data_IF_155709508865
#
_entry.id   IF_155709508865
#
_cell.length_a   1.000
_cell.length_b   1.000
_cell.length_c   1.000
_cell.angle_alpha   90.00
_cell.angle_beta   90.00
_cell.angle_gamma   90.00
#
_symmetry.space_group_name_H-M   'P 1'
#
loop_
_entity.id
_entity.type
_entity.pdbx_description
1 polymer ?
#
# COMPACT_ATOMS: atom_id res chain seq x y z
N UNK A 1 -8.62 -4.33 6.56
CA UNK A 1 -8.96 -3.43 5.47
C UNK A 1 -7.58 -4.32 4.72
N UNK A 2 -8.10 -3.88 3.30
CA UNK A 2 -6.95 -3.75 2.14
C UNK A 2 -5.86 -2.55 2.62
N UNK A 3 -4.44 -2.84 2.23
CA UNK A 3 -3.42 -1.41 2.56
C UNK A 3 -3.94 -1.06 1.11
N UNK A 4 -3.61 0.52 1.08
CA UNK A 4 -3.71 1.15 -0.22
C UNK A 4 -2.48 1.34 -0.81
N UNK A 5 -2.36 0.61 -1.97
CA UNK A 5 -1.26 1.06 -2.73
C UNK A 5 -0.50 2.36 -3.09
N UNK A 6 1.00 2.64 -2.61
CA UNK A 6 1.16 4.15 -2.63
C UNK A 6 2.22 3.79 -4.68
N UNK A 7 1.62 4.52 -5.13
CA UNK A 7 1.90 4.65 -6.83
C UNK A 7 2.87 6.04 -6.62
N UNK A 8 4.76 5.94 -7.14
CA UNK A 8 5.25 6.72 -7.14
C UNK A 8 5.34 7.22 -8.71
N UNK A 9 5.52 9.21 -7.98
CA UNK A 9 5.74 9.35 -9.21
C UNK A 9 6.16 10.73 -9.14
N UNK A 10 7.44 11.00 -9.59
CA UNK A 10 8.22 11.98 -9.73
C UNK A 10 7.93 13.85 -9.62
N UNK A 11 7.47 14.56 -8.52
CA UNK A 11 7.43 15.69 -9.37
C UNK A 11 8.59 16.69 -9.23
N UNK A 12 8.18 17.85 -9.94
CA UNK A 12 9.35 18.48 -10.80
C UNK A 12 9.89 19.32 -9.91
N UNK A 13 9.25 20.05 -8.76
CA UNK A 13 9.80 21.12 -7.81
C UNK A 13 10.06 20.36 -6.70
N UNK A 14 11.50 20.07 -6.57
CA UNK A 14 11.78 19.49 -5.17
C UNK A 14 13.55 19.66 -4.73
N UNK A 15 14.41 19.34 -3.80
CA UNK A 15 15.44 19.86 -3.32
C UNK A 15 15.79 17.82 -3.09
N UNK A 16 16.68 17.44 -3.63
CA UNK A 16 17.62 16.38 -2.91
C UNK A 16 18.30 16.49 -1.09
N UNK A 17 17.58 15.52 -0.55
CA UNK A 17 17.71 15.69 0.73
C UNK A 17 17.49 17.23 1.43
N UNK A 18 17.41 16.83 2.90
CA UNK A 18 17.10 17.84 3.88
C UNK A 18 17.86 18.93 4.43
N UNK A 19 19.26 18.84 3.71
CA UNK A 19 20.48 20.11 4.14
C UNK A 19 20.77 19.15 5.44
N UNK A 20 20.83 17.67 6.01
CA UNK A 20 21.06 16.94 6.98
C UNK A 20 20.04 16.81 8.31
N UNK A 21 18.55 17.06 8.00
CA UNK A 21 17.23 17.10 8.74
C UNK A 21 16.61 16.06 8.13
N UNK A 22 15.98 15.70 9.43
CA UNK A 22 14.72 14.58 9.54
C UNK A 22 13.70 15.24 9.68
N UNK A 23 12.23 14.65 8.74
CA UNK A 23 11.25 15.01 9.01
C UNK A 23 10.76 14.99 10.69
N UNK A 24 10.02 16.16 10.98
CA UNK A 24 9.79 16.40 12.16
C UNK A 24 8.24 16.49 12.83
N UNK A 25 7.73 16.92 11.47
CA UNK A 25 5.75 16.87 11.44
C UNK A 25 5.41 16.60 10.32
N UNK A 26 4.19 16.49 10.20
CA UNK A 26 3.22 16.13 8.64
C UNK A 26 2.47 17.38 8.86
N UNK A 27 2.46 17.88 7.39
CA UNK A 27 1.90 19.15 7.17
C UNK A 27 0.56 18.94 6.53
N UNK A 28 -0.87 18.91 6.45
CA UNK A 28 -2.02 18.95 5.52
C UNK A 28 -1.91 19.78 4.89
N UNK A 29 -2.82 19.87 3.65
CA UNK A 29 -2.62 21.00 2.97
C UNK A 29 -4.07 20.07 2.41
N UNK A 30 -4.87 21.49 1.19
CA UNK A 30 -5.30 20.89 0.23
C UNK A 30 -5.17 21.34 -0.57
N UNK A 31 -5.37 20.82 -2.34
CA UNK A 31 -5.22 21.21 -3.54
C UNK A 31 -5.85 22.05 -4.11
N UNK A 32 -7.10 22.94 -3.68
CA UNK A 32 -7.57 24.02 -4.00
C UNK A 32 -9.27 23.76 -3.78
N UNK A 33 -9.90 23.58 -5.03
CA UNK A 33 -11.16 23.67 -5.29
C UNK A 33 -11.79 22.17 -5.43
N UNK A 34 -13.11 22.18 -4.97
CA UNK A 34 -14.02 20.51 -4.95
C UNK A 34 -14.01 20.60 -6.61
N UNK A 35 -14.40 18.99 -6.59
CA UNK A 35 -14.59 18.57 -8.00
C UNK A 35 -13.23 18.30 -8.75
N UNK A 36 -12.27 19.02 -8.40
CA UNK A 36 -10.78 18.77 -8.94
C UNK A 36 -10.25 17.33 -9.06
N UNK A 37 -10.05 16.60 -10.01
CA UNK A 37 -9.40 14.86 -9.96
C UNK A 37 -8.04 15.07 -9.79
N UNK A 38 -7.85 13.64 -8.78
CA UNK A 38 -6.64 13.31 -8.22
C UNK A 38 -5.38 13.58 -9.76
N UNK A 39 -5.80 12.99 -10.41
CA UNK A 39 -4.94 12.72 -11.41
C UNK A 39 -4.41 14.46 -11.95
N UNK A 40 -5.50 14.97 -12.07
CA UNK A 40 -5.41 16.30 -12.75
C UNK A 40 -3.86 17.45 -11.68
N UNK A 41 -4.18 16.31 -10.11
CA UNK A 41 -3.36 17.26 -9.28
C UNK A 41 -2.36 16.61 -9.40
N UNK A 42 -1.62 15.47 -10.03
CA UNK A 42 -0.63 14.50 -9.77
C UNK A 42 -0.16 15.13 -11.28
N UNK A 43 -0.98 15.47 -11.77
CA UNK A 43 -0.01 15.88 -13.54
C UNK A 43 0.42 17.25 -12.94
N UNK A 44 -0.20 18.20 -12.31
CA UNK A 44 0.38 19.31 -11.90
C UNK A 44 1.87 19.27 -12.02
N UNK A 45 2.06 19.01 -10.45
CA UNK A 45 3.26 18.72 -9.90
C UNK A 45 4.04 18.14 -10.68
N UNK A 46 3.74 17.19 -11.58
CA UNK A 46 4.58 16.15 -12.03
C UNK A 46 5.20 16.55 -14.06
N UNK A 47 4.19 17.02 -14.10
CA UNK A 47 4.29 16.84 -16.27
C UNK A 47 5.05 18.28 -16.32
N UNK A 48 5.54 19.36 -15.06
CA UNK A 48 6.52 20.46 -15.70
C UNK A 48 6.60 21.28 -14.33
N UNK A 49 7.59 22.44 -14.10
CA UNK A 49 7.55 23.28 -13.34
C UNK A 49 6.35 23.69 -12.55
N UNK A 50 4.97 23.89 -13.71
CA UNK A 50 4.14 24.27 -13.19
C UNK A 50 4.61 25.86 -12.05
N UNK A 51 3.80 26.20 -10.97
CA UNK A 51 3.67 27.40 -9.72
C UNK A 51 4.91 27.58 -9.52
N UNK A 52 6.08 26.24 -9.74
CA UNK A 52 7.10 25.77 -8.47
C UNK A 52 7.31 25.41 -6.90
N UNK A 53 5.88 24.97 -6.95
CA UNK A 53 5.16 24.40 -5.72
C UNK A 53 4.86 22.58 -5.69
N UNK A 54 5.19 22.37 -4.30
CA UNK A 54 5.36 20.42 -4.54
C UNK A 54 4.76 20.17 -3.60
N UNK A 55 4.38 18.78 -2.90
CA UNK A 55 3.70 18.19 -1.98
C UNK A 55 4.83 16.77 -2.05
N UNK A 56 5.12 15.84 -0.80
CA UNK A 56 5.15 14.57 -0.67
C UNK A 56 4.18 13.45 -1.09
N UNK A 57 2.85 13.85 -1.13
CA UNK A 57 1.69 13.11 -1.58
C UNK A 57 0.82 13.86 -1.64
N UNK A 58 0.11 13.32 -2.76
CA UNK A 58 -1.36 13.35 -3.08
C UNK A 58 -2.08 12.44 -2.69
N UNK A 59 -3.45 13.07 -1.99
CA UNK A 59 -4.58 11.60 -1.46
C UNK A 59 -5.53 12.23 -1.66
N UNK A 60 -6.43 11.28 -1.66
CA UNK A 60 -8.13 11.24 -1.96
C UNK A 60 -8.50 9.77 -1.43
N UNK A 61 -10.05 9.53 -1.60
CA UNK A 61 -11.15 8.36 -1.22
C UNK A 61 -10.03 7.33 -1.71
N UNK A 62 -9.47 6.42 -1.23
CA UNK A 62 -8.71 4.75 -1.40
C UNK A 62 -7.61 5.17 -2.43
N UNK A 63 -6.64 6.27 -2.42
CA UNK A 63 -6.00 6.69 -3.48
C UNK A 63 -4.82 7.53 -2.88
N UNK A 64 -3.42 7.20 -2.71
CA UNK A 64 -2.35 7.80 -2.60
C UNK A 64 -1.67 7.75 -3.72
N UNK A 65 -0.73 8.42 -4.50
CA UNK A 65 0.24 9.18 -4.87
C UNK A 65 1.18 9.59 -3.94
N UNK A 66 2.82 9.20 -4.29
CA UNK A 66 3.69 9.80 -3.44
C UNK A 66 4.35 10.46 -4.55
N UNK A 67 4.73 11.81 -4.52
CA UNK A 67 5.23 12.57 -5.51
C UNK A 67 6.53 13.43 -5.33
N UNK A 68 7.30 13.05 -3.91
CA UNK A 68 8.25 13.49 -3.44
C UNK A 68 8.93 12.19 -2.71
N UNK A 69 10.08 11.99 -2.63
CA UNK A 69 10.43 11.05 -1.37
C UNK A 69 10.56 11.92 -0.07
N UNK A 70 10.63 10.57 1.07
CA UNK A 70 10.10 11.67 2.24
C UNK A 70 11.43 11.91 2.96
N UNK A 71 12.90 11.58 2.42
CA UNK A 71 14.01 12.05 2.25
C UNK A 71 14.79 13.19 1.47
N UNK A 72 13.39 13.65 0.83
CA UNK A 72 13.63 14.34 -0.54
C UNK A 72 13.18 15.97 0.42
N UNK A 73 13.28 16.94 -0.33
CA UNK A 73 12.35 18.82 0.51
C UNK A 73 11.12 19.07 -0.63
N UNK A 74 10.06 18.59 -0.52
CA UNK A 74 9.35 19.58 -1.22
C UNK A 74 8.93 20.81 -1.06
N UNK A 75 8.41 21.52 -2.01
CA UNK A 75 7.71 23.19 -1.91
C UNK A 75 6.26 23.06 -1.63
N UNK A 76 6.05 23.15 -0.26
CA UNK A 76 4.59 23.08 0.18
C UNK A 76 4.25 24.39 1.54
N UNK A 77 5.33 24.75 2.08
CA UNK A 77 4.77 25.24 3.10
C UNK A 77 4.79 27.15 3.17
N UNK A 78 5.58 27.46 2.05
CA UNK A 78 5.94 28.79 1.75
C UNK A 78 7.01 29.33 2.76
N UNK A 79 7.70 28.19 3.78
CA UNK A 79 8.52 28.67 4.86
C UNK A 79 9.68 27.38 4.27
N UNK A 80 11.06 27.83 3.87
CA UNK A 80 12.27 27.22 3.51
C UNK A 80 12.68 26.13 4.96
N UNK A 81 12.02 26.35 5.79
CA UNK A 81 12.87 25.62 7.63
C UNK A 81 11.63 24.52 7.61
N UNK A 82 10.33 25.29 7.11
CA UNK A 82 9.11 24.31 7.52
C UNK A 82 9.13 23.22 6.18
N UNK A 83 9.64 23.34 4.90
CA UNK A 83 9.94 22.53 4.00
C UNK A 83 10.67 21.50 4.01
N UNK A 84 11.70 21.72 5.18
CA UNK A 84 12.82 20.88 5.25
C UNK A 84 12.54 19.93 6.50
N UNK A 85 11.34 20.26 7.06
CA UNK A 85 11.08 19.51 8.41
C UNK A 85 9.77 18.93 8.41
N UNK A 86 9.49 19.22 7.39
CA UNK A 86 7.87 18.27 7.15
C UNK A 86 8.06 17.46 5.97
N UNK A 87 6.78 16.32 6.40
CA UNK A 87 6.17 15.69 4.95
C UNK A 87 4.55 16.43 4.70
N UNK A 88 4.83 16.98 3.18
CA UNK A 88 3.21 18.17 3.30
C UNK A 88 2.61 16.67 2.60
N UNK A 89 1.36 16.76 2.48
CA UNK A 89 0.03 15.92 2.02
C UNK A 89 -0.95 16.77 1.47
N UNK A 90 -0.93 16.65 0.43
CA UNK A 90 -2.07 17.28 -0.21
C UNK A 90 -3.65 16.57 -0.47
N UNK A 91 -4.22 16.84 0.41
CA UNK A 91 -5.58 16.43 0.71
C UNK A 91 -6.93 16.75 -0.16
N UNK A 92 -7.67 15.70 -0.86
CA UNK A 92 -8.98 16.35 -1.56
C UNK A 92 -9.60 17.24 -1.01
N UNK A 93 -10.61 18.63 -1.12
CA UNK A 93 -10.65 19.75 -0.64
C UNK A 93 -12.24 19.19 0.20
N UNK A 94 -12.71 18.28 -0.75
CA UNK A 94 -14.22 17.58 -0.06
C UNK A 94 -14.32 17.13 0.90
N UNK A 95 -13.12 16.33 1.67
CA UNK A 95 -12.69 15.91 2.79
C UNK A 95 -13.84 15.04 3.05
N UNK A 96 -14.52 14.02 2.46
CA UNK A 96 -15.22 13.44 2.85
C UNK A 96 -14.78 12.05 4.00
N UNK A 97 -15.84 11.52 4.47
CA UNK A 97 -15.57 10.31 5.23
C UNK A 97 -13.82 9.38 4.94
N UNK A 98 -14.25 8.56 3.30
CA UNK A 98 -12.96 7.92 2.95
C UNK A 98 -11.88 8.99 2.48
N UNK A 99 -12.48 10.34 2.06
CA UNK A 99 -10.53 10.79 2.53
C UNK A 99 -9.95 11.14 3.71
N UNK A 100 -10.31 10.85 4.66
CA UNK A 100 -10.04 11.23 5.79
C UNK A 100 -9.72 10.04 6.48
N UNK A 101 -10.53 8.63 6.34
CA UNK A 101 -9.54 7.78 6.30
C UNK A 101 -8.28 7.38 5.61
N UNK A 102 -8.49 7.54 4.40
CA UNK A 102 -6.93 7.77 3.49
C UNK A 102 -6.15 8.11 3.99
N UNK A 103 -6.27 9.66 3.99
CA UNK A 103 -5.07 10.30 5.22
C UNK A 103 -5.10 9.83 6.20
N UNK A 104 -5.71 9.15 7.29
CA UNK A 104 -5.55 8.84 7.93
C UNK A 104 -4.46 7.58 8.16
N UNK A 105 -5.17 6.86 7.08
CA UNK A 105 -3.65 5.61 6.67
C UNK A 105 -2.77 5.72 6.53
N UNK A 106 -2.40 6.97 5.46
CA UNK A 106 -0.79 7.62 5.45
C UNK A 106 -0.35 7.84 6.52
N UNK A 107 -0.85 8.47 6.95
CA UNK A 107 -0.15 9.33 8.56
C UNK A 107 0.28 7.87 9.09
N UNK A 108 -0.59 7.17 9.28
CA UNK A 108 0.05 6.02 9.80
C UNK A 108 1.55 5.77 10.08
N UNK A 109 1.28 5.38 8.23
CA UNK A 109 2.50 4.55 7.17
C UNK A 109 3.59 5.65 7.68
N UNK A 110 3.48 6.58 7.35
CA UNK A 110 4.45 7.89 7.77
C UNK A 110 4.88 7.91 9.18
N UNK A 111 4.21 7.82 9.82
CA UNK A 111 4.38 7.88 11.80
C UNK A 111 5.40 6.43 11.83
N UNK A 112 4.91 5.34 10.92
CA UNK A 112 5.54 3.76 11.56
C UNK A 112 7.07 3.63 11.15
N UNK A 113 7.38 4.46 9.71
CA UNK A 113 8.53 4.43 9.39
C UNK A 113 9.47 5.66 10.16
N UNK A 114 8.54 7.29 10.31
CA UNK A 114 9.65 8.01 11.06
C UNK A 114 9.15 8.38 12.60
N UNK A 115 8.79 7.59 13.00
CA UNK A 115 8.12 7.80 14.30
C UNK A 115 7.03 8.88 14.46
N UNK A 116 6.41 8.67 15.70
CA UNK A 116 5.13 9.47 15.97
C UNK A 116 5.19 11.08 15.72
N UNK A 117 5.66 11.26 14.27
CA UNK A 117 5.75 12.71 14.28
C UNK A 117 3.83 13.47 14.17
N UNK A 118 4.13 14.57 15.11
CA UNK A 118 3.17 15.75 14.97
C UNK A 118 1.74 15.83 13.87
N UNK A 119 1.02 16.00 13.86
CA UNK A 119 0.21 16.38 12.64
C UNK A 119 -0.23 17.98 13.03
N UNK A 120 0.10 18.78 11.75
CA UNK A 120 -0.25 20.35 11.73
C UNK A 120 -0.87 20.90 10.37
N UNK A 121 -0.74 21.80 10.42
CA UNK A 121 -1.92 22.50 9.18
C UNK A 121 -1.02 23.04 8.22
N UNK A 122 -1.43 23.56 6.94
CA UNK A 122 -0.42 24.46 6.27
C UNK A 122 -0.35 25.96 7.00
N UNK A 123 -1.48 26.29 7.29
CA UNK A 123 -2.28 27.73 8.57
C UNK A 123 -1.20 28.06 9.39
N UNK A 124 -0.63 26.72 10.35
CA UNK A 124 0.13 27.00 11.07
C UNK A 124 1.29 27.94 11.14
N UNK A 125 1.89 27.77 9.76
CA UNK A 125 2.80 28.02 8.96
C UNK A 125 3.10 29.08 8.37
N UNK A 126 2.10 29.81 7.39
CA UNK A 126 1.66 30.62 6.73
C UNK A 126 0.42 31.13 6.30
N UNK A 127 0.30 32.52 6.10
CA UNK A 127 -1.04 33.19 6.26
C UNK A 127 -1.82 32.46 4.79
N UNK A 128 -2.82 31.43 5.03
CA UNK A 128 -3.49 31.19 4.03
C UNK A 128 -5.31 30.09 4.47
N UNK A 129 -5.94 30.32 3.83
CA UNK A 129 -7.41 29.20 4.22
C UNK A 129 -7.12 27.84 4.30
N UNK A 130 -5.84 27.55 3.52
CA UNK A 130 -5.25 25.68 3.56
C UNK A 130 -5.25 25.25 4.44
N UNK A 131 -5.78 23.86 5.51
CA UNK A 131 -5.74 22.98 4.61
C UNK A 131 -7.34 23.23 4.57
N UNK A 132 -8.38 24.07 4.64
CA UNK A 132 -9.96 23.74 4.62
C UNK A 132 -10.74 23.31 5.38
N UNK A 133 -10.90 22.53 5.21
CA UNK A 133 -12.14 21.53 6.00
C UNK A 133 -11.20 20.77 6.59
N UNK A 134 -10.15 20.35 6.40
CA UNK A 134 -9.11 19.94 7.14
C UNK A 134 -8.22 19.87 8.21
N UNK A 135 -8.83 22.00 8.79
CA UNK A 135 -8.39 22.07 9.92
C UNK A 135 -9.33 21.15 10.99
N UNK A 136 -10.60 21.74 11.01
CA UNK A 136 -11.48 20.83 11.75
C UNK A 136 -11.41 19.20 12.26
N UNK A 137 -10.27 18.38 11.34
CA UNK A 137 -10.37 16.86 10.95
C UNK A 137 -9.24 16.35 11.63
N UNK A 138 -8.05 17.42 12.61
CA UNK A 138 -6.76 16.69 12.51
C UNK A 138 -7.14 16.07 13.96
N UNK A 139 -7.88 15.94 15.03
CA UNK A 139 -8.28 14.86 15.57
C UNK A 139 -8.91 13.43 15.36
N UNK A 140 -9.50 14.06 14.63
CA UNK A 140 -10.16 12.89 14.34
C UNK A 140 -9.10 11.92 13.20
N UNK A 141 -8.60 12.46 12.39
CA UNK A 141 -7.25 12.15 11.50
C UNK A 141 -6.58 11.55 12.57
N UNK A 142 -5.70 12.21 13.76
CA UNK A 142 -5.16 11.11 14.12
C UNK A 142 -5.68 10.10 15.25
N UNK A 143 -6.67 10.42 15.60
CA UNK A 143 -7.55 9.04 16.37
C UNK A 143 -7.50 8.05 15.37
N UNK A 144 -7.80 7.85 14.16
CA UNK A 144 -7.88 7.00 13.28
C UNK A 144 -6.65 6.50 13.00
N UNK A 145 -5.18 7.33 12.94
CA UNK A 145 -3.83 6.83 12.35
C UNK A 145 -3.94 6.17 13.57
N UNK A 146 -4.16 6.40 14.75
CA UNK A 146 -3.53 5.66 16.33
C UNK A 146 -4.60 4.20 15.94
N UNK A 147 -5.57 4.03 15.53
CA UNK A 147 -6.83 2.97 15.82
C UNK A 147 -5.58 1.95 14.92
N UNK A 148 -5.12 1.07 15.75
CA UNK A 148 -4.35 -0.19 15.17
C UNK A 148 -5.90 -0.94 14.43
N UNK A 149 -5.52 -0.64 13.19
CA UNK A 149 -6.00 -1.80 12.28
C UNK A 149 -6.01 -3.47 13.17
N UNK A 150 -7.10 -3.64 13.43
CA UNK A 150 -7.26 -5.24 13.98
C UNK A 150 -6.55 -6.00 12.77
N UNK A 151 -5.13 -6.16 13.11
CA UNK A 151 -4.59 -6.79 12.13
C UNK A 151 -5.21 -8.63 12.96
N UNK A 152 -5.49 -9.54 11.85
CA UNK A 152 -6.04 -10.50 12.28
C UNK A 152 -5.11 -11.29 12.93
N UNK A 153 -4.96 -11.65 14.05
CA UNK A 153 -4.19 -12.17 14.77
C UNK A 153 -4.19 -13.65 14.23
N UNK A 154 -3.02 -14.16 14.52
CA UNK A 154 -2.70 -15.83 13.80
C UNK A 154 -3.44 -16.91 14.86
N UNK A 155 -4.13 -16.24 16.18
CA UNK A 155 -5.18 -17.06 16.38
C UNK A 155 -6.25 -17.01 15.92
N UNK A 156 -6.93 -15.66 15.59
CA UNK A 156 -8.51 -15.60 15.22
C UNK A 156 -8.74 -16.72 13.88
N UNK A 157 -10.06 -17.06 14.35
CA UNK A 157 -10.89 -17.76 13.82
C UNK A 157 -11.64 -17.59 12.88
N UNK A 158 -11.08 -17.87 11.31
CA UNK A 158 -12.26 -18.17 10.02
C UNK A 158 -13.04 -19.00 9.83
N UNK A 159 -14.21 -18.96 9.81
CA UNK A 159 -15.09 -19.61 9.27
C UNK A 159 -15.26 -19.99 7.98
N UNK A 160 -14.79 -21.09 6.99
CA UNK A 160 -15.54 -20.89 5.50
C UNK A 160 -17.26 -20.81 5.51
N UNK A 161 -17.45 -20.60 4.13
CA UNK A 161 -18.51 -20.85 3.57
C UNK A 161 -19.39 -22.79 3.98
N UNK A 162 -18.39 -23.93 3.69
CA UNK A 162 -18.51 -24.74 4.17
C UNK A 162 -18.96 -25.46 5.70
N UNK A 163 -18.79 -24.27 6.74
CA UNK A 163 -18.97 -24.36 8.33
C UNK A 163 -17.40 -24.88 8.59
N UNK A 164 -16.41 -24.99 8.51
CA UNK A 164 -15.36 -25.36 8.73
C UNK A 164 -15.12 -23.85 9.35
N UNK A 165 -14.00 -24.28 10.55
CA UNK A 165 -13.12 -23.42 11.01
C UNK A 165 -11.96 -23.41 11.01
N UNK A 166 -10.73 -22.32 10.63
CA UNK A 166 -9.79 -22.65 10.91
C UNK A 166 -8.89 -21.10 11.69
N UNK A 167 -7.59 -21.38 12.16
CA UNK A 167 -6.92 -20.12 12.90
C UNK A 167 -6.64 -19.38 11.89
N UNK A 168 -6.36 -17.87 11.46
CA UNK A 168 -5.67 -17.25 10.43
C UNK A 168 -3.74 -18.21 10.38
N UNK A 169 -3.66 -18.47 11.80
CA UNK A 169 -2.26 -18.84 11.58
C UNK A 169 -2.06 -20.15 10.38
N UNK A 170 -3.04 -21.19 10.83
CA UNK A 170 -3.10 -22.71 10.03
C UNK A 170 -3.38 -22.58 8.82
N UNK A 171 -4.06 -21.50 8.30
CA UNK A 171 -4.42 -21.11 6.83
C UNK A 171 -3.13 -20.57 5.94
N UNK A 172 -2.84 -19.36 7.12
CA UNK A 172 -1.26 -19.09 6.36
C UNK A 172 -0.05 -20.20 6.07
N UNK A 173 -0.17 -20.97 7.41
CA UNK A 173 0.95 -22.09 7.34
C UNK A 173 0.76 -23.13 6.23
N UNK A 174 -0.69 -23.22 5.74
CA UNK A 174 -1.45 -24.23 4.49
C UNK A 174 -0.95 -23.47 3.15
N UNK A 175 -0.86 -22.18 3.24
CA UNK A 175 -0.89 -22.14 1.80
C UNK A 175 0.23 -21.56 1.60
N UNK A 176 1.74 -21.03 2.38
CA UNK A 176 3.22 -21.35 2.92
C UNK A 176 3.65 -22.82 2.11
N UNK A 177 2.76 -23.75 2.97
CA UNK A 177 3.60 -25.28 2.62
C UNK A 177 2.97 -25.23 1.11
N UNK A 178 1.74 -24.82 0.26
CA UNK A 178 1.99 -25.03 -1.04
C UNK A 178 2.36 -24.21 -1.56
N UNK A 179 3.01 -22.90 -1.12
CA UNK A 179 3.89 -22.46 -2.50
C UNK A 179 5.33 -22.88 -2.33
N UNK A 180 5.58 -23.46 -1.32
CA UNK A 180 6.95 -24.20 -1.32
C UNK A 180 6.92 -25.40 -1.78
N UNK A 181 6.07 -26.28 -2.12
CA UNK A 181 5.37 -27.29 -3.02
C UNK A 181 5.91 -26.89 -4.27
N UNK A 182 4.69 -25.90 -4.40
CA UNK A 182 4.78 -24.84 -6.36
C UNK A 182 6.02 -24.83 -6.68
N UNK A 183 6.93 -24.23 -5.51
CA UNK A 183 8.61 -23.68 -5.84
C UNK A 183 9.12 -24.93 -6.22
N UNK A 184 9.43 -26.12 -5.32
CA UNK A 184 9.96 -27.12 -5.26
C UNK A 184 9.42 -28.30 -6.74
N UNK A 185 8.33 -28.01 -7.19
CA UNK A 185 8.28 -28.72 -8.49
C UNK A 185 8.40 -27.55 -9.70
N UNK A 186 8.44 -26.17 -9.49
CA UNK A 186 9.16 -25.25 -10.43
C UNK A 186 10.58 -25.60 -10.66
N UNK A 187 11.39 -25.60 -9.83
CA UNK A 187 12.67 -25.53 -10.05
C UNK A 187 13.50 -26.91 -9.55
N UNK A 188 13.27 -27.47 -8.74
CA UNK A 188 13.34 -28.78 -8.57
C UNK A 188 12.67 -30.11 -9.09
N UNK A 189 11.92 -29.94 -9.80
CA UNK A 189 10.98 -30.64 -10.81
C UNK A 189 10.37 -31.78 -10.29
N UNK A 190 10.09 -32.57 -10.91
CA UNK A 190 9.48 -33.77 -10.45
C UNK A 190 9.66 -35.16 -11.07
N UNK A 191 9.94 -36.33 -9.66
CA UNK A 191 10.35 -37.58 -10.30
C UNK A 191 9.78 -37.82 -11.41
N UNK A 192 10.29 -38.78 -12.12
CA UNK A 192 9.74 -39.48 -12.72
C UNK A 192 9.33 -40.84 -12.30
N UNK A 193 8.22 -41.14 -13.05
CA UNK A 193 7.70 -42.67 -12.04
C UNK A 193 7.70 -43.20 -13.70
N UNK A 194 8.37 -44.56 -13.31
CA UNK A 194 8.24 -45.84 -14.43
C UNK A 194 6.82 -46.31 -14.89
N UNK A 195 6.84 -47.01 -16.00
CA UNK A 195 5.42 -48.19 -16.03
C UNK A 195 5.11 -48.40 -15.03
N UNK A 196 5.86 -49.14 -13.60
CA UNK A 196 5.54 -49.91 -13.02
C UNK A 196 5.35 -49.28 -11.95
N UNK A 197 5.02 -47.74 -11.76
CA UNK A 197 4.80 -46.68 -10.60
C UNK A 197 6.13 -46.48 -9.89
N UNK A 198 7.50 -46.91 -9.91
CA UNK A 198 8.52 -46.91 -9.09
C UNK A 198 9.10 -45.92 -9.84
N UNK A 199 9.69 -44.82 -8.47
CA UNK A 199 10.43 -43.69 -9.22
C UNK A 199 11.35 -43.81 -9.96
N UNK A 200 11.75 -43.50 -11.33
CA UNK A 200 13.13 -44.23 -12.29
C UNK A 200 14.92 -43.23 -11.38
N UNK A 201 14.52 -42.35 -10.48
CA UNK A 201 15.73 -42.01 -10.28
C UNK A 201 15.89 -40.40 -11.21
N UNK A 202 15.44 -40.00 -11.92
CA UNK A 202 15.30 -39.25 -12.93
C UNK A 202 14.68 -37.96 -12.73
N UNK A 203 15.06 -36.74 -12.56
CA UNK A 203 14.44 -35.20 -12.22
C UNK A 203 14.18 -34.61 -13.04
N UNK A 204 12.89 -33.71 -13.65
CA UNK A 204 12.17 -33.00 -14.87
C UNK A 204 12.27 -31.85 -14.19
N UNK A 205 13.36 -30.54 -14.53
CA UNK A 205 12.75 -29.39 -14.06
C UNK A 205 12.18 -28.72 -15.61
N UNK A 206 11.50 -27.78 -15.32
CA UNK A 206 10.87 -26.74 -16.50
C UNK A 206 11.93 -26.50 -17.87
N UNK A 207 13.02 -26.14 -16.98
CA UNK A 207 14.41 -25.69 -17.84
C UNK A 207 14.75 -26.46 -18.62
N UNK A 208 14.77 -28.08 -18.30
CA UNK A 208 15.40 -29.31 -19.11
C UNK A 208 14.88 -29.97 -20.39
N UNK A 209 13.68 -29.79 -20.20
CA UNK A 209 12.26 -30.48 -20.78
C UNK A 209 11.67 -29.31 -21.91
N UNK A 210 12.43 -29.37 -23.25
CA UNK A 210 11.09 -28.74 -24.66
C UNK A 210 9.80 -29.63 -24.32
N UNK A 211 9.73 -30.40 -23.73
CA UNK A 211 8.36 -31.49 -23.58
C UNK A 211 8.04 -31.34 -21.83
N UNK A 212 7.74 -30.63 -22.02
CA UNK A 212 6.67 -30.35 -20.50
C UNK A 212 5.42 -30.78 -21.17
N UNK A 213 4.31 -31.80 -21.45
CA UNK A 213 3.23 -32.04 -22.11
C UNK A 213 2.37 -31.15 -21.23
N UNK A 214 1.35 -30.75 -22.49
CA UNK A 214 0.12 -29.81 -22.10
C UNK A 214 -0.57 -29.70 -20.72
N UNK A 215 -0.79 -31.14 -20.52
CA UNK A 215 -0.85 -31.88 -19.17
C UNK A 215 -0.54 -31.29 -18.03
N UNK A 216 0.90 -31.67 -17.90
CA UNK A 216 1.52 -30.44 -16.59
C UNK A 216 1.62 -29.24 -16.51
N UNK A 217 1.98 -28.08 -17.54
CA UNK A 217 1.02 -27.20 -18.07
C UNK A 217 -0.02 -26.61 -17.57
N UNK A 218 -0.93 -27.66 -17.68
CA UNK A 218 -2.48 -27.06 -17.47
C UNK A 218 -2.86 -27.45 -15.90
N UNK A 219 -1.77 -28.69 -15.18
CA UNK A 219 -1.60 -28.50 -13.96
C UNK A 219 -1.39 -27.53 -12.72
N UNK A 220 -0.35 -27.27 -13.10
CA UNK A 220 0.54 -25.87 -12.76
C UNK A 220 -0.41 -24.79 -13.21
N UNK A 221 -1.21 -24.44 -14.62
CA UNK A 221 -2.32 -23.63 -14.11
C UNK A 221 -3.44 -23.47 -13.51
N UNK A 222 -3.97 -24.89 -13.45
CA UNK A 222 -4.93 -24.87 -12.23
C UNK A 222 -4.77 -24.91 -10.70
N UNK A 223 -3.36 -25.25 -10.38
CA UNK A 223 -3.08 -24.86 -8.66
C UNK A 223 -3.01 -23.66 -9.00
N UNK A 224 -1.89 -22.76 -9.74
CA UNK A 224 -2.05 -21.17 -9.52
C UNK A 224 -3.56 -20.64 -9.57
N UNK A 225 -4.18 -20.88 -10.26
CA UNK A 225 -5.86 -20.39 -10.44
C UNK A 225 -6.50 -20.94 -9.22
N UNK A 226 -6.36 -22.08 -8.91
CA UNK A 226 -6.79 -22.42 -7.34
C UNK A 226 -6.27 -21.82 -6.27
N UNK A 227 -4.86 -21.07 -6.36
CA UNK A 227 -4.66 -20.58 -5.04
C UNK A 227 -5.04 -18.83 -5.31
N UNK A 228 -4.80 -18.78 -6.41
CA UNK A 228 -5.66 -17.00 -6.65
C UNK A 228 -6.56 -16.95 -6.48
N UNK A 229 -7.81 -17.87 -6.51
CA UNK A 229 -9.46 -17.69 -6.23
C UNK A 229 -8.97 -18.10 -4.32
N UNK A 230 -8.28 -18.51 -4.01
CA UNK A 230 -8.31 -19.34 -2.35
C UNK A 230 -8.11 -17.46 -1.44
N UNK A 231 -7.12 -16.63 -2.43
CA UNK A 231 -6.31 -15.84 -1.85
C UNK A 231 -7.23 -14.47 -1.70
N UNK A 232 -8.06 -14.83 -3.26
CA UNK A 232 -9.27 -13.83 -3.16
C UNK A 232 -10.43 -14.27 -2.26
N UNK A 233 -10.80 -15.36 -2.14
CA UNK A 233 -11.92 -16.03 -1.15
C UNK A 233 -11.54 -15.36 0.30
N UNK A 234 -10.25 -15.26 0.63
CA UNK A 234 -9.41 -15.11 1.78
C UNK A 234 -9.62 -13.68 2.00
N UNK A 235 -9.82 -12.73 0.92
CA UNK A 235 -9.58 -11.21 0.95
C UNK A 235 -11.15 -11.05 1.40
N UNK A 236 -11.89 -11.70 0.37
CA UNK A 236 -13.57 -11.33 0.56
C UNK A 236 -13.73 -11.77 1.98
N UNK A 237 -13.16 -12.86 3.08
CA UNK A 237 -13.65 -13.58 4.30
C UNK A 237 -13.09 -11.93 5.17
N UNK A 238 -11.84 -11.27 4.67
CA UNK A 238 -11.51 -10.57 5.49
C UNK A 238 -12.76 -9.38 5.51
N UNK A 239 -12.57 -8.48 4.35
CA UNK A 239 -13.94 -8.04 4.05
C UNK A 239 -14.99 -7.79 4.94
N UNK A 240 -15.60 -9.03 4.55
CA UNK A 240 -16.63 -9.65 5.36
C UNK A 240 -16.86 -9.61 7.51
N UNK A 241 -15.86 -10.27 7.45
CA UNK A 241 -15.23 -10.35 8.98
C UNK A 241 -14.62 -8.91 9.48
N UNK A 242 -14.90 -7.46 8.63
CA UNK A 242 -14.82 -6.34 9.34
C UNK A 242 -16.00 -5.33 9.32
N UNK A 243 -17.27 -6.10 9.52
CA UNK A 243 -18.69 -5.70 9.40
C UNK A 243 -19.52 -5.89 10.63
#
# INVERSE_FOLDING_TARGET
>A
MTMIDIIFRQCWNFTRGREGRSPSKIVLHHWGNDGQSHDSVVNFFTLGPGSGTSAHYVVSAGRITQICHDYDTAYHAGDWNVNLDAIGIECRPEATEEDVRTVAELVRRIRSEWGNLPLSVHSDYFPTACPGRYHQLIDKINQLAQEEVQDMQLSDQVTRPDGHTASVGDILAYVDMRVERLESILIGGVDKKGPDGKTTGAHTNISDEAAWNATNFQRVYDALAALSKRVEDLTNLIEVGAK
#
